data_IF_037489364767
#
_entry.id   IF_037489364767
#
_cell.length_a   1.000
_cell.length_b   1.000
_cell.length_c   1.000
_cell.angle_alpha   90.00
_cell.angle_beta   90.00
_cell.angle_gamma   90.00
#
_symmetry.space_group_name_H-M   'P 1'
#
loop_
_entity.id
_entity.type
_entity.pdbx_description
1 polymer ?
#
# COMPACT_ATOMS: atom_id res chain seq x y z
N UNK A 1 5.86 -2.94 -13.46
CA UNK A 1 4.97 -3.39 -12.38
C UNK A 1 5.58 -4.63 -11.39
N UNK A 2 5.85 -4.68 -10.64
CA UNK A 2 6.28 -5.41 -9.58
C UNK A 2 5.78 -6.58 -8.91
N UNK A 3 7.16 -7.48 -8.23
CA UNK A 3 5.82 -8.27 -6.90
C UNK A 3 5.58 -8.11 -5.76
N UNK A 4 4.78 -8.65 -5.09
CA UNK A 4 4.57 -8.16 -3.82
C UNK A 4 3.44 -9.53 -3.57
N UNK A 5 2.54 -8.79 -3.13
CA UNK A 5 1.08 -9.27 -2.19
C UNK A 5 0.19 -8.16 -2.36
N UNK A 6 -1.20 -9.30 -2.70
CA UNK A 6 -2.56 -8.52 -2.32
C UNK A 6 -3.22 -8.65 -1.09
N UNK A 7 -3.77 -7.81 -0.32
CA UNK A 7 -4.43 -7.73 0.97
C UNK A 7 -5.79 -7.10 0.46
N UNK A 8 -6.80 -8.30 0.86
CA UNK A 8 -8.45 -7.68 1.12
C UNK A 8 -8.38 -7.17 2.62
N UNK A 9 -8.40 -6.07 3.01
CA UNK A 9 -8.57 -5.01 3.84
C UNK A 9 -9.95 -5.47 4.40
N UNK A 10 -9.93 -5.14 6.04
CA UNK A 10 -11.08 -5.88 6.26
C UNK A 10 -11.51 -4.11 7.38
N UNK A 11 -10.80 -2.99 7.24
CA UNK A 11 -11.15 -1.54 7.70
C UNK A 11 -10.72 -0.51 6.23
N UNK A 12 -11.12 0.43 6.82
CA UNK A 12 -10.69 1.52 5.94
C UNK A 12 -9.83 2.36 5.88
N UNK A 13 -7.90 1.52 6.25
CA UNK A 13 -7.02 2.45 7.27
C UNK A 13 -5.76 1.49 6.37
N UNK A 14 -5.05 2.62 5.46
CA UNK A 14 -3.89 2.05 5.35
C UNK A 14 -2.84 2.68 5.63
N UNK A 15 -1.87 1.84 6.37
CA UNK A 15 -0.79 2.14 7.58
C UNK A 15 0.47 2.58 6.87
N UNK A 16 1.72 2.66 7.41
CA UNK A 16 2.69 2.38 6.19
C UNK A 16 3.43 1.39 6.83
N UNK A 17 3.88 0.17 5.96
CA UNK A 17 4.89 -1.04 6.31
C UNK A 17 6.14 -0.96 6.67
N UNK A 18 6.54 0.34 6.70
CA UNK A 18 8.40 0.66 6.15
C UNK A 18 8.52 2.18 6.76
N UNK A 19 9.72 2.29 7.75
CA UNK A 19 9.86 3.37 7.52
C UNK A 19 10.81 3.99 6.17
N UNK A 20 10.42 5.60 6.37
CA UNK A 20 10.63 5.70 4.61
C UNK A 20 10.25 6.95 4.05
N UNK A 21 10.48 7.66 3.23
CA UNK A 21 10.02 8.65 2.82
C UNK A 21 8.98 8.28 1.41
N UNK A 22 7.38 9.23 1.42
CA UNK A 22 6.43 9.21 0.69
C UNK A 22 7.33 10.33 -0.71
N UNK A 23 7.25 9.16 -1.62
CA UNK A 23 7.65 9.61 -2.92
C UNK A 23 6.54 9.95 -4.03
N UNK A 24 5.40 9.26 -3.99
CA UNK A 24 4.80 9.36 -4.86
C UNK A 24 3.20 9.24 -4.20
N UNK A 25 2.59 10.34 -4.11
CA UNK A 25 0.90 10.19 -3.73
C UNK A 25 -0.14 10.87 -4.84
N UNK A 26 -0.54 9.64 -5.61
CA UNK A 26 -1.80 10.30 -6.13
C UNK A 26 -2.45 11.34 -6.26
N UNK A 27 -2.91 11.87 -7.22
CA UNK A 27 -3.84 13.13 -6.95
C UNK A 27 -5.32 12.62 -5.86
N UNK A 28 -5.75 11.45 -6.92
CA UNK A 28 -6.96 10.69 -5.91
C UNK A 28 -6.91 10.27 -5.03
N UNK A 29 -5.91 10.12 -4.43
CA UNK A 29 -5.61 9.18 -3.28
C UNK A 29 -6.04 8.16 -3.17
N UNK A 30 -6.08 7.22 -4.05
CA UNK A 30 -5.79 5.82 -4.34
C UNK A 30 -4.77 5.16 -3.78
N UNK A 31 -4.01 5.65 -4.45
CA UNK A 31 -2.22 5.18 -4.18
C UNK A 31 -1.19 5.98 -3.78
N UNK A 32 -0.44 5.11 -2.96
CA UNK A 32 1.24 5.82 -2.39
C UNK A 32 1.92 5.26 -2.62
N UNK A 33 3.73 5.75 -3.07
CA UNK A 33 4.74 5.50 -3.12
C UNK A 33 5.41 5.53 -2.25
N UNK A 34 6.31 4.78 -1.27
CA UNK A 34 7.36 4.73 -0.01
C UNK A 34 8.58 4.37 -0.54
N UNK A 35 9.48 4.90 -0.94
CA UNK A 35 11.31 4.43 -0.64
C UNK A 35 11.52 4.52 0.76
N UNK A 36 11.53 3.18 0.97
CA UNK A 36 12.23 2.86 2.65
C UNK A 36 13.37 3.11 2.56
N UNK A 37 13.74 3.54 4.20
CA UNK A 37 15.16 4.32 4.35
C UNK A 37 16.48 3.38 4.22
N UNK A 38 16.16 2.17 3.78
CA UNK A 38 16.91 1.06 2.98
C UNK A 38 16.81 1.25 1.18
N UNK A 39 15.48 1.93 1.03
CA UNK A 39 15.86 2.11 -0.90
C UNK A 39 14.83 0.96 -1.28
N UNK A 40 14.43 0.62 -0.22
CA UNK A 40 12.90 -0.57 -1.10
C UNK A 40 11.71 0.35 -1.83
N UNK A 41 11.56 0.63 -3.22
CA UNK A 41 11.06 1.26 -3.55
C UNK A 41 9.68 0.20 -3.46
N UNK A 42 7.99 0.78 -2.71
CA UNK A 42 6.92 0.51 -2.50
C UNK A 42 5.99 1.25 -2.99
N UNK A 43 5.19 0.00 -3.41
CA UNK A 43 4.04 0.59 -4.55
C UNK A 43 2.87 0.74 -3.92
N UNK A 44 1.86 0.79 -2.91
CA UNK A 44 0.38 0.37 -2.71
C UNK A 44 -0.69 1.00 -3.03
N UNK A 45 -1.51 0.06 -3.61
CA UNK A 45 -3.07 0.67 -4.85
C UNK A 45 -4.00 0.29 -3.56
N UNK A 46 -4.71 1.15 -3.43
CA UNK A 46 -6.32 1.02 -2.69
C UNK A 46 -7.27 0.41 -3.90
N UNK A 47 -7.73 -0.89 -3.86
CA UNK A 47 -8.38 -1.22 -4.35
C UNK A 47 -7.92 -1.25 -5.81
N UNK A 48 -9.37 -1.63 -6.80
CA UNK A 48 -8.70 -1.99 -8.50
C UNK A 48 -9.42 -1.37 -9.42
N UNK A 49 -9.00 -0.56 -9.81
CA UNK A 49 -9.97 0.59 -11.15
C UNK A 49 -10.44 2.15 -9.89
N UNK A 50 -10.01 1.37 -8.93
CA UNK A 50 -10.22 2.80 -8.00
C UNK A 50 -9.83 5.03 -8.17
N UNK A 51 -8.96 4.85 -9.06
CA UNK A 51 -8.75 5.98 -9.88
C UNK A 51 -10.35 6.62 -10.28
N UNK A 52 -10.90 6.20 -10.92
CA UNK A 52 -12.11 6.55 -11.32
C UNK A 52 -13.21 6.94 -10.14
N UNK A 53 -12.84 6.72 -9.15
CA UNK A 53 -13.80 7.57 -7.50
C UNK A 53 -13.42 8.91 -8.08
N UNK A 54 -12.09 9.98 -8.85
CA UNK A 54 -11.75 10.68 -8.37
C UNK A 54 -11.33 11.33 -7.18
N UNK A 55 -11.23 10.36 -6.29
CA UNK A 55 -10.25 10.64 -4.72
C UNK A 55 -12.05 10.56 -3.95
N UNK A 56 -13.14 10.82 -4.18
CA UNK A 56 -14.64 9.78 -3.48
C UNK A 56 -13.67 8.92 -2.68
N UNK A 57 -14.37 9.12 -1.27
CA UNK A 57 -13.46 8.17 -0.18
C UNK A 57 -12.48 7.81 0.27
N UNK A 58 -11.90 8.58 -0.37
CA UNK A 58 -10.15 8.57 0.19
C UNK A 58 -9.72 9.59 1.03
N UNK A 59 -9.40 9.56 1.95
CA UNK A 59 -8.76 10.75 3.02
C UNK A 59 -7.03 10.41 3.15
N UNK A 60 -6.00 11.63 2.64
CA UNK A 60 -4.71 11.57 2.89
C UNK A 60 -4.33 12.02 3.92
N UNK A 61 -3.69 11.58 4.87
CA UNK A 61 -3.44 11.71 6.12
C UNK A 61 -1.68 12.33 6.40
N UNK A 62 -0.90 12.44 5.12
CA UNK A 62 0.27 12.45 4.70
C UNK A 62 0.47 13.38 3.33
N UNK A 63 1.50 13.90 3.16
CA UNK A 63 2.03 14.59 2.00
C UNK A 63 2.93 13.64 1.07
N UNK A 64 3.15 14.25 -0.33
CA UNK A 64 4.79 13.84 -1.52
C UNK A 64 5.66 14.54 -0.26
N UNK A 65 6.59 13.76 -0.29
CA UNK A 65 8.09 14.60 0.59
C UNK A 65 7.98 14.05 2.37
N UNK A 66 6.90 13.72 2.85
CA UNK A 66 6.90 13.47 4.14
C UNK A 66 7.72 12.24 4.27
N UNK A 67 8.58 12.49 5.62
CA UNK A 67 8.92 10.77 6.54
C UNK A 67 7.57 10.40 7.36
N UNK A 68 7.64 9.08 6.82
CA UNK A 68 6.95 8.27 7.53
C UNK A 68 7.29 6.83 8.65
N UNK A 69 6.77 6.47 9.43
CA UNK A 69 6.85 5.43 10.35
C UNK A 69 6.23 4.61 10.00
N UNK A 70 6.73 2.75 10.27
CA UNK A 70 6.15 1.54 10.51
C UNK A 70 4.49 1.90 11.34
N UNK A 71 3.24 1.52 10.72
CA UNK A 71 2.47 1.80 11.41
C UNK A 71 1.46 3.20 11.16
N UNK A 72 2.57 3.92 10.98
CA UNK A 72 1.74 5.72 10.73
C UNK A 72 0.57 5.58 9.63
N UNK A 73 -0.41 6.10 10.30
CA UNK A 73 -1.43 6.13 9.56
C UNK A 73 -1.12 7.08 8.32
N UNK A 74 -1.71 6.41 7.01
CA UNK A 74 -1.42 7.15 5.56
C UNK A 74 -2.61 7.73 4.79
N UNK A 75 -3.74 6.67 4.54
CA UNK A 75 -4.89 6.95 3.65
C UNK A 75 -5.64 6.13 4.65
N UNK A 76 -7.04 7.13 5.23
CA UNK A 76 -8.54 6.60 5.20
C UNK A 76 -8.95 6.53 4.02
N UNK A 77 -9.94 5.30 3.59
CA UNK A 77 -10.45 5.12 2.53
C UNK A 77 -12.09 4.34 3.19
N UNK A 78 -12.73 4.74 2.50
CA UNK A 78 -14.51 4.47 2.61
C UNK A 78 -14.73 3.19 1.47
N UNK A 79 -14.69 2.29 2.32
CA UNK A 79 -14.99 0.79 1.92
C UNK A 79 -16.49 0.59 1.11
N UNK A 80 -17.48 1.38 1.70
CA UNK A 80 -18.82 1.40 1.01
C UNK A 80 -18.71 2.26 0.31
N UNK A 81 -18.17 3.11 -0.07
CA UNK A 81 -18.01 4.28 -1.02
C UNK A 81 -17.38 3.64 -2.45
N UNK A 82 -16.87 2.47 -2.05
CA UNK A 82 -15.86 1.58 -3.30
C UNK A 82 -16.64 0.79 -3.75
N UNK A 83 -17.31 0.22 -3.17
CA UNK A 83 -18.43 -1.17 -3.33
C UNK A 83 -19.34 -0.89 -3.77
N UNK A 84 -20.29 0.11 -3.76
CA UNK A 84 -21.59 0.85 -3.85
C UNK A 84 -21.01 1.40 -5.61
N UNK A 85 -19.94 1.63 -6.08
CA UNK A 85 -19.32 1.92 -7.09
C UNK A 85 -18.84 0.90 -7.85
N UNK A 86 -19.33 -0.51 -7.27
CA UNK A 86 -18.78 -1.70 -8.07
C UNK A 86 -17.26 -2.23 -8.20
N UNK A 87 -16.79 -1.52 -7.20
CA UNK A 87 -15.29 -1.83 -7.69
C UNK A 87 -14.73 -2.71 -6.52
N UNK A 88 -13.73 -3.30 -6.36
CA UNK A 88 -13.11 -3.93 -5.10
C UNK A 88 -11.88 -3.10 -4.64
N UNK A 89 -11.70 -3.43 -2.73
CA UNK A 89 -10.60 -2.93 -2.36
C UNK A 89 -9.70 -4.13 -1.94
N UNK A 90 -9.40 -4.93 -2.87
CA UNK A 90 -8.37 -5.38 -2.88
C UNK A 90 -6.55 -4.70 -3.10
N UNK A 91 -6.06 -4.66 -1.84
CA UNK A 91 -4.87 -3.59 -2.22
C UNK A 91 -3.89 -4.32 -2.67
N UNK A 92 -3.15 -4.12 -3.69
CA UNK A 92 -1.98 -4.43 -4.28
C UNK A 92 -0.86 -4.11 -3.33
N UNK A 93 0.07 -4.82 -2.39
CA UNK A 93 1.37 -4.11 -2.24
C UNK A 93 2.57 -4.16 -2.66
N UNK A 94 3.48 -4.03 -3.53
CA UNK A 94 4.38 -4.35 -4.30
C UNK A 94 5.59 -3.23 -4.04
N UNK A 95 6.59 -4.53 -4.74
CA UNK A 95 8.19 -3.74 -5.36
C UNK A 95 8.46 -3.53 -6.39
N UNK A 96 8.72 -2.22 -6.65
CA UNK A 96 8.39 -2.09 -7.64
C UNK A 96 10.39 -1.88 -8.50
N UNK A 97 11.21 -1.34 -7.68
CA UNK A 97 12.19 -2.05 -8.46
C UNK A 97 13.46 -3.03 -7.93
N UNK A 98 12.67 -3.94 -8.65
CA UNK A 98 13.23 -5.44 -8.83
C UNK A 98 14.30 -5.95 -9.56
N UNK A 99 15.01 -4.67 -9.85
CA UNK A 99 16.51 -5.49 -10.39
C UNK A 99 17.47 -5.02 -9.23
N UNK A 100 16.70 -4.49 -8.14
CA UNK A 100 18.08 -3.92 -6.73
C UNK A 100 17.47 -5.36 -5.84
N UNK A 101 15.96 -5.57 -6.13
CA UNK A 101 15.39 -5.86 -4.88
C UNK A 101 15.00 -7.23 -5.45
N UNK A 102 14.87 -8.58 -4.74
CA UNK A 102 14.04 -9.17 -4.86
C UNK A 102 12.66 -9.36 -3.63
N UNK A 103 11.28 -9.99 -3.99
CA UNK A 103 10.62 -10.14 -2.74
C UNK A 103 10.46 -11.61 -2.46
N UNK A 104 10.38 -11.87 -0.90
CA UNK A 104 10.05 -13.24 -0.93
C UNK A 104 9.12 -13.36 0.15
N UNK A 105 7.90 -14.47 0.38
CA UNK A 105 6.79 -14.43 1.04
C UNK A 105 7.30 -15.68 2.21
N UNK A 106 7.97 -15.45 3.28
CA UNK A 106 8.48 -16.93 4.29
C UNK A 106 7.10 -17.48 4.40
N UNK A 107 7.03 -18.63 4.14
CA UNK A 107 6.13 -19.63 4.73
C UNK A 107 4.94 -20.14 3.92
N UNK A 108 3.32 -20.34 4.53
CA UNK A 108 2.19 -20.70 3.91
C UNK A 108 1.45 -19.08 3.92
N UNK A 109 0.78 -18.84 2.90
CA UNK A 109 -0.15 -17.70 3.08
C UNK A 109 -1.20 -17.24 3.91
N UNK A 110 -0.82 -16.46 4.72
CA UNK A 110 -1.99 -16.87 6.03
C UNK A 110 -3.39 -16.44 5.54
N UNK A 111 -4.91 -16.84 6.24
CA UNK A 111 -6.00 -16.24 5.95
C UNK A 111 -6.42 -15.35 6.31
N UNK A 112 -5.76 -14.46 7.84
CA UNK A 112 -6.22 -13.89 8.53
C UNK A 112 -4.94 -13.13 8.51
N UNK A 113 -4.89 -12.00 8.88
CA UNK A 113 -3.26 -10.92 9.26
C UNK A 113 -4.29 -9.78 10.25
N UNK A 114 -3.01 -9.22 10.92
CA UNK A 114 -3.23 -8.26 11.74
C UNK A 114 -2.77 -6.60 11.36
N UNK A 115 -2.81 -5.57 11.29
CA UNK A 115 -1.85 -4.28 10.36
C UNK A 115 -0.50 -4.59 11.24
N UNK A 116 0.17 -4.11 10.70
CA UNK A 116 2.07 -4.40 11.06
C UNK A 116 2.01 -5.62 10.91
N UNK A 117 1.84 -6.92 11.13
CA UNK A 117 2.64 -8.57 10.63
C UNK A 117 3.40 -8.45 9.70
N UNK A 118 4.78 -9.22 9.84
CA UNK A 118 5.47 -9.94 8.91
C UNK A 118 5.24 -10.04 7.72
N UNK A 119 4.66 -9.93 6.66
CA UNK A 119 4.10 -11.02 5.26
C UNK A 119 5.08 -11.03 4.38
N UNK A 120 6.13 -10.07 3.47
CA UNK A 120 6.82 -9.85 2.72
C UNK A 120 8.55 -9.74 3.41
N UNK A 121 9.77 -10.17 2.84
CA UNK A 121 10.60 -9.67 3.28
C UNK A 121 11.12 -9.31 1.66
N UNK A 122 11.89 -7.97 1.47
CA UNK A 122 12.59 -7.30 0.29
C UNK A 122 13.99 -7.70 0.77
N UNK A 123 14.36 -8.48 -0.30
CA UNK A 123 15.79 -9.07 -0.29
C UNK A 123 17.06 -7.67 -0.95
N UNK A 124 17.87 -7.47 -1.37
CA UNK A 124 18.67 -6.50 -2.33
C UNK A 124 19.63 -7.76 -2.66
N UNK A 125 20.23 -8.03 -4.20
CA UNK A 125 20.27 -8.15 -5.20
C UNK A 125 21.75 -7.92 -5.59
#
# INVERSE_FOLDING_TARGET
>A
MGQGLVIEPSQGELTSPVNGTVTVLFPTKHAIGIVSDEGVELLIHIGMDTVGLDGKGFESLVVQGDHVIVGQQLIRFDMDVIKAAGLVTETPVIITNQDAYTATIPGTYPTTIQAGASLMVATRI
#
